data_IF_044742933232
#
_entry.id   IF_044742933232
#
_cell.length_a   1.000
_cell.length_b   1.000
_cell.length_c   1.000
_cell.angle_alpha   90.00
_cell.angle_beta   90.00
_cell.angle_gamma   90.00
#
_symmetry.space_group_name_H-M   'P 1'
#
loop_
_entity.id
_entity.type
_entity.pdbx_description
1 polymer ?
#
# COMPACT_ATOMS: atom_id res chain seq x y z
N UNK A 1 8.40 -50.80 13.10
CA UNK A 1 8.98 -49.89 12.32
C UNK A 1 10.08 -48.95 13.18
N UNK A 2 11.53 -48.59 13.15
CA UNK A 2 12.29 -48.17 14.54
C UNK A 2 11.55 -46.80 14.61
N UNK A 3 11.19 -46.59 15.76
CA UNK A 3 10.46 -45.22 16.09
C UNK A 3 11.59 -43.82 15.81
N UNK A 4 11.30 -42.84 14.63
CA UNK A 4 12.28 -41.72 14.18
C UNK A 4 12.70 -41.03 15.14
N UNK A 5 13.79 -40.33 15.33
CA UNK A 5 13.85 -39.98 16.74
C UNK A 5 13.92 -38.41 15.80
N UNK A 6 13.06 -37.24 16.20
CA UNK A 6 13.07 -35.89 15.42
C UNK A 6 13.39 -35.03 16.26
N UNK A 7 14.59 -34.31 15.58
CA UNK A 7 15.34 -32.94 16.39
C UNK A 7 14.65 -31.57 16.34
N UNK A 8 14.87 -31.05 16.65
CA UNK A 8 13.77 -29.78 17.03
C UNK A 8 14.30 -28.83 15.24
N UNK A 9 15.62 -29.02 14.83
CA UNK A 9 16.01 -28.38 13.39
C UNK A 9 14.99 -29.40 12.75
N UNK A 10 14.70 -30.55 12.52
CA UNK A 10 14.03 -31.11 11.75
C UNK A 10 12.43 -30.35 11.43
N UNK A 11 11.94 -29.95 12.56
CA UNK A 11 10.51 -29.16 12.64
C UNK A 11 10.47 -28.10 12.10
N UNK A 12 11.67 -27.61 11.67
CA UNK A 12 11.98 -25.95 11.06
C UNK A 12 11.63 -25.96 10.06
N UNK A 13 12.03 -27.01 9.12
CA UNK A 13 11.76 -26.78 7.53
C UNK A 13 10.17 -26.22 6.98
N UNK A 14 9.07 -27.00 7.86
CA UNK A 14 8.41 -26.06 6.94
C UNK A 14 8.17 -24.82 7.84
N UNK A 15 8.73 -23.96 8.99
CA UNK A 15 8.76 -22.93 9.24
C UNK A 15 9.57 -21.47 8.83
N UNK A 16 10.67 -22.24 8.33
CA UNK A 16 11.73 -21.52 7.10
C UNK A 16 10.73 -21.36 6.00
N UNK A 17 10.24 -22.84 4.88
CA UNK A 17 9.60 -22.11 3.84
C UNK A 17 8.33 -21.15 3.98
N UNK A 18 7.50 -21.40 4.92
CA UNK A 18 7.04 -20.55 5.29
C UNK A 18 7.01 -18.78 5.51
N UNK A 19 8.50 -18.57 5.96
CA UNK A 19 8.76 -17.17 6.12
C UNK A 19 10.08 -17.21 4.87
N UNK A 20 10.25 -17.78 4.38
CA UNK A 20 10.81 -17.51 2.70
C UNK A 20 9.92 -17.43 1.71
N UNK A 21 8.45 -18.22 1.86
CA UNK A 21 7.16 -17.77 0.72
C UNK A 21 7.10 -16.29 1.14
N UNK A 22 6.21 -16.11 3.01
CA UNK A 22 6.29 -14.72 2.92
C UNK A 22 6.97 -13.32 2.22
N UNK A 23 7.94 -13.45 2.67
CA UNK A 23 9.37 -12.77 2.23
C UNK A 23 9.11 -12.07 0.51
N UNK A 24 9.15 -13.47 0.32
CA UNK A 24 8.68 -13.34 -1.44
C UNK A 24 7.41 -13.01 -1.76
N UNK A 25 6.87 -12.66 -1.24
CA UNK A 25 5.24 -12.27 -1.88
C UNK A 25 5.26 -10.82 -0.76
N UNK A 26 6.37 -10.65 -0.19
CA UNK A 26 6.23 -9.32 0.72
C UNK A 26 7.19 -8.36 -0.36
N UNK A 27 8.13 -9.42 -1.19
CA UNK A 27 9.16 -8.31 -1.71
C UNK A 27 8.08 -8.31 -3.56
N UNK A 28 7.46 -8.90 -3.78
CA UNK A 28 6.55 -9.04 -5.32
C UNK A 28 5.39 -8.09 -5.25
N UNK A 29 4.81 -7.58 -3.83
CA UNK A 29 4.05 -7.23 -3.19
C UNK A 29 4.77 -5.07 -2.72
N UNK A 30 6.06 -5.42 -2.70
CA UNK A 30 6.63 -4.09 -2.37
C UNK A 30 7.09 -3.49 -3.39
N UNK A 31 7.71 -4.75 -4.82
CA UNK A 31 8.48 -3.87 -5.82
C UNK A 31 7.64 -4.50 -6.83
N UNK A 32 7.02 -4.84 -7.28
CA UNK A 32 6.34 -5.54 -8.15
C UNK A 32 5.11 -4.81 -8.50
N UNK A 33 4.02 -4.94 -7.24
CA UNK A 33 2.98 -4.38 -7.49
C UNK A 33 3.11 -2.38 -7.52
N UNK A 34 3.61 -2.46 -5.99
CA UNK A 34 3.56 -0.58 -6.07
C UNK A 34 4.80 0.55 -6.95
N UNK A 35 5.32 -0.58 -7.71
CA UNK A 35 6.15 0.26 -9.28
C UNK A 35 5.59 -0.22 -10.29
N UNK A 36 5.21 -1.26 -10.53
CA UNK A 36 4.82 -1.73 -12.24
C UNK A 36 3.52 -1.68 -12.24
N UNK A 37 2.50 -2.00 -11.11
CA UNK A 37 0.85 -1.48 -11.19
C UNK A 37 0.15 -0.53 -10.31
N UNK A 38 1.43 0.43 -10.39
CA UNK A 38 0.17 1.94 -9.78
C UNK A 38 0.70 2.53 -11.44
N UNK A 39 -0.35 2.97 -12.03
CA UNK A 39 -0.59 4.20 -12.59
C UNK A 39 -0.11 5.55 -12.34
N UNK A 40 0.13 6.70 -13.04
CA UNK A 40 0.50 7.69 -12.71
C UNK A 40 -0.91 8.59 -11.82
N UNK A 41 -2.08 7.74 -12.29
CA UNK A 41 -3.42 8.78 -11.82
C UNK A 41 -4.26 7.46 -10.49
N UNK A 42 -3.54 6.49 -10.64
CA UNK A 42 -3.96 6.28 -9.18
C UNK A 42 -3.60 6.99 -8.00
N UNK A 43 -4.10 6.58 -6.84
CA UNK A 43 -3.82 6.77 -5.38
C UNK A 43 -2.80 6.47 -4.72
N UNK A 44 -1.89 8.04 -4.26
CA UNK A 44 -0.88 7.30 -3.30
C UNK A 44 -1.05 6.43 -2.61
N UNK A 45 0.39 5.94 -2.57
CA UNK A 45 -0.20 4.31 -1.61
C UNK A 45 0.98 4.78 -0.08
N UNK A 46 0.22 4.09 1.01
CA UNK A 46 0.95 4.65 2.07
C UNK A 46 2.34 4.20 2.02
N UNK A 47 3.17 3.04 1.22
CA UNK A 47 4.62 3.19 1.07
C UNK A 47 5.33 4.25 0.31
N UNK A 48 4.29 4.80 -0.92
CA UNK A 48 4.94 6.68 -1.39
C UNK A 48 4.87 7.62 -0.18
N UNK A 49 3.54 7.06 0.43
CA UNK A 49 3.69 8.41 1.29
C UNK A 49 5.00 8.62 2.99
N UNK A 50 5.34 7.08 2.96
CA UNK A 50 6.20 6.55 4.35
C UNK A 50 7.34 7.21 3.64
N UNK A 51 7.64 6.73 2.54
CA UNK A 51 8.96 7.52 1.26
C UNK A 51 9.39 8.13 1.63
N UNK A 52 7.63 9.57 1.45
CA UNK A 52 8.37 10.72 1.20
C UNK A 52 8.90 11.29 2.53
N UNK A 53 8.58 10.79 3.30
CA UNK A 53 8.84 11.49 5.34
C UNK A 53 10.43 10.42 5.28
N UNK A 54 10.72 9.86 4.59
CA UNK A 54 12.41 9.81 4.66
C UNK A 54 12.89 10.30 3.49
N UNK A 55 12.53 11.32 2.59
CA UNK A 55 13.10 11.35 1.05
C UNK A 55 13.27 10.08 0.63
N UNK A 56 12.56 9.11 0.47
CA UNK A 56 12.73 7.76 -0.28
C UNK A 56 11.92 8.02 -1.38
N UNK A 57 12.21 7.84 -2.58
CA UNK A 57 11.02 7.63 -3.52
C UNK A 57 11.30 6.01 -3.73
N UNK A 58 9.91 5.63 -3.35
CA UNK A 58 9.27 4.25 -2.62
C UNK A 58 8.34 4.12 -3.97
N UNK A 59 7.88 4.66 -5.26
CA UNK A 59 7.02 4.11 -6.10
C UNK A 59 7.60 5.25 -7.93
N UNK A 60 6.16 5.47 -8.38
CA UNK A 60 6.76 5.88 -9.88
C UNK A 60 6.29 7.92 -9.54
N UNK A 61 5.45 7.87 -8.41
CA UNK A 61 5.14 9.32 -8.39
C UNK A 61 6.32 10.21 -8.11
N UNK A 62 6.42 11.27 -8.36
CA UNK A 62 7.84 12.06 -7.39
C UNK A 62 7.09 12.36 -6.17
N UNK A 63 8.87 12.52 -5.62
CA UNK A 63 8.37 12.76 -4.74
C UNK A 63 7.53 14.41 -3.55
N UNK A 64 7.52 15.20 -4.86
CA UNK A 64 6.71 16.61 -4.70
C UNK A 64 5.18 16.55 -4.81
N UNK A 65 5.07 15.64 -5.83
CA UNK A 65 3.46 15.36 -6.09
C UNK A 65 2.75 14.61 -4.70
N UNK A 66 3.92 13.32 -4.26
CA UNK A 66 3.19 12.71 -3.10
C UNK A 66 3.46 13.36 -1.97
N UNK A 67 4.25 14.26 -1.63
CA UNK A 67 3.87 15.44 -0.68
C UNK A 67 2.51 16.62 -0.83
N UNK A 68 1.87 16.56 -2.18
CA UNK A 68 1.23 17.39 -2.77
C UNK A 68 -0.14 16.80 -1.81
N UNK A 69 -0.32 15.88 -1.89
CA UNK A 69 -1.23 14.66 -1.32
C UNK A 69 -1.87 14.30 -2.96
N UNK A 70 -1.31 14.12 -4.04
CA UNK A 70 -1.81 13.46 -5.34
C UNK A 70 -3.24 14.08 -5.56
N UNK A 71 -3.88 13.59 -6.79
CA UNK A 71 -5.26 14.17 -6.75
C UNK A 71 -6.57 13.36 -5.70
N UNK A 72 -6.11 12.72 -4.93
CA UNK A 72 -6.84 12.61 -3.73
C UNK A 72 -7.51 14.00 -2.89
N UNK A 73 -6.19 15.09 -2.88
CA UNK A 73 -6.85 16.12 -2.36
C UNK A 73 -7.92 16.51 -3.28
N UNK A 74 -7.92 16.36 -4.44
CA UNK A 74 -9.01 16.96 -5.75
C UNK A 74 -10.37 16.73 -5.09
N UNK A 75 -10.50 15.09 -5.28
CA UNK A 75 -12.09 14.65 -4.97
C UNK A 75 -12.23 14.24 -3.78
N UNK A 76 -11.57 14.54 -2.87
CA UNK A 76 -12.47 14.86 -1.50
C UNK A 76 -12.19 16.21 -1.44
N UNK A 77 -11.86 17.19 -1.62
CA UNK A 77 -12.13 18.60 -1.72
C UNK A 77 -13.57 18.41 -2.93
N UNK A 78 -13.96 18.28 -3.86
CA UNK A 78 -14.95 18.31 -4.80
C UNK A 78 -16.38 17.41 -4.01
N UNK A 79 -15.87 16.10 -3.10
CA UNK A 79 -16.98 15.48 -2.49
C UNK A 79 -17.26 16.09 -1.21
N UNK A 80 -16.62 17.05 -0.70
CA UNK A 80 -16.50 17.69 0.57
C UNK A 80 -17.54 19.24 -0.13
N UNK A 81 -17.27 19.78 -1.21
CA UNK A 81 -17.87 20.98 -2.14
C UNK A 81 -19.75 20.28 -2.28
N UNK A 82 -19.80 19.03 -2.72
CA UNK A 82 -21.05 17.87 -2.89
C UNK A 82 -21.74 17.93 -2.28
N UNK A 83 -21.62 17.31 -1.02
CA UNK A 83 -22.02 16.83 0.00
C UNK A 83 -22.34 18.60 0.74
N UNK A 84 -21.30 19.79 1.05
CA UNK A 84 -22.16 20.96 1.60
C UNK A 84 -23.08 21.41 0.75
N UNK A 85 -22.43 21.24 -0.64
CA UNK A 85 -24.35 22.15 -1.58
C UNK A 85 -25.10 21.12 -1.63
N UNK A 86 -25.48 19.94 -1.16
CA UNK A 86 -26.83 19.01 -0.69
C UNK A 86 -26.69 19.12 0.92
N UNK A 87 -25.84 19.03 1.86
CA UNK A 87 -26.93 19.84 2.80
C UNK A 87 -27.31 21.54 3.41
N UNK A 88 -26.33 22.12 2.61
CA UNK A 88 -27.04 23.63 2.95
C UNK A 88 -27.82 23.75 1.00
N UNK A 89 -28.18 22.66 0.36
CA UNK A 89 -29.33 22.91 -0.81
C UNK A 89 -30.46 23.96 -0.30
N UNK A 90 -31.17 25.44 -0.09
CA UNK A 90 -32.22 25.21 0.19
C UNK A 90 -33.18 24.41 0.02
N UNK A 91 -34.07 24.21 0.87
CA UNK A 91 -35.52 23.21 0.69
C UNK A 91 -36.18 24.24 -0.12
N UNK A 92 -36.03 24.54 -1.18
CA UNK A 92 -37.00 24.83 -2.39
C UNK A 92 -38.70 24.05 -2.44
N UNK A 93 -39.44 24.47 -2.33
CA UNK A 93 -40.48 24.33 -1.35
C UNK A 93 -41.01 24.17 -3.00
#
# INVERSE_FOLDING_TARGET
MPEQVFDYIDLLGPVAVAVIFAAILFLISFFCLNWCCILKHDDITDFERLGAKYNLKLGPHSLHEVRRGGWMSTRVLQQEELIHKHVHAPAHA
#
